data_IF_192020537380
#
_entry.id   IF_192020537380
#
_cell.length_a   1.000
_cell.length_b   1.000
_cell.length_c   1.000
_cell.angle_alpha   90.00
_cell.angle_beta   90.00
_cell.angle_gamma   90.00
#
_symmetry.space_group_name_H-M   'P 1'
#
loop_
_entity.id
_entity.type
_entity.pdbx_description
1 polymer ?
#
# COMPACT_ATOMS: atom_id res chain seq x y z
N UNK A 1 1.06 -16.46 -0.92
CA UNK A 1 -0.19 -16.31 -0.71
C UNK A 1 -1.12 -16.69 -1.73
N UNK A 2 -1.87 -17.16 -2.38
CA UNK A 2 -3.12 -17.18 -2.97
C UNK A 2 -3.99 -16.43 -2.83
N UNK A 3 -4.49 -15.49 -3.76
CA UNK A 3 -6.35 -14.93 -3.44
C UNK A 3 -6.57 -15.65 -4.74
N UNK A 4 -8.03 -16.15 -3.77
CA UNK A 4 -8.78 -16.26 -5.03
C UNK A 4 -10.35 -14.58 -5.17
N UNK A 5 -10.28 -14.18 -6.05
CA UNK A 5 -10.70 -13.01 -6.35
C UNK A 5 -12.15 -12.93 -6.50
N UNK A 6 -12.71 -14.04 -7.25
CA UNK A 6 -13.62 -14.44 -7.73
C UNK A 6 -14.96 -13.82 -7.00
N UNK A 7 -15.06 -13.91 -5.32
CA UNK A 7 -15.60 -13.31 -4.36
C UNK A 7 -15.96 -12.40 -4.84
N UNK A 8 -14.61 -11.49 -4.22
CA UNK A 8 -14.64 -10.03 -4.15
C UNK A 8 -15.01 -9.41 -5.53
N UNK A 9 -14.42 -9.76 -6.79
CA UNK A 9 -15.31 -9.37 -8.35
C UNK A 9 -16.75 -9.36 -8.02
N UNK A 10 -17.21 -10.33 -7.97
CA UNK A 10 -18.85 -10.37 -7.80
C UNK A 10 -19.32 -9.58 -7.14
N UNK A 11 -18.67 -8.78 -5.96
CA UNK A 11 -19.55 -8.09 -4.84
C UNK A 11 -19.33 -6.72 -5.32
N UNK A 12 -18.20 -6.29 -6.06
CA UNK A 12 -17.86 -5.31 -6.78
C UNK A 12 -18.79 -5.26 -7.85
N UNK A 13 -19.04 -6.04 -8.75
CA UNK A 13 -19.91 -6.43 -10.05
C UNK A 13 -21.67 -5.96 -9.83
N UNK A 14 -21.79 -6.49 -8.63
CA UNK A 14 -22.61 -5.86 -7.46
C UNK A 14 -22.71 -4.78 -6.90
N UNK A 15 -21.75 -3.70 -7.26
CA UNK A 15 -21.69 -2.50 -6.54
C UNK A 15 -21.64 -2.31 -5.09
N UNK A 16 -21.18 -3.39 -4.26
CA UNK A 16 -20.50 -3.18 -2.87
C UNK A 16 -19.35 -2.73 -3.00
N UNK A 17 -19.20 -2.59 -1.58
CA UNK A 17 -17.80 -2.05 -1.57
C UNK A 17 -17.56 -3.39 -0.67
N UNK A 18 -16.55 -4.27 -0.73
CA UNK A 18 -15.46 -4.97 0.26
C UNK A 18 -15.21 -4.95 1.14
N UNK A 19 -15.16 -5.53 2.62
CA UNK A 19 -14.63 -5.05 3.49
C UNK A 19 -13.72 -6.36 4.12
N UNK A 20 -12.39 -6.74 4.26
CA UNK A 20 -11.92 -7.45 3.71
C UNK A 20 -11.29 -7.62 5.59
N UNK A 21 -11.07 -8.81 6.40
CA UNK A 21 -10.66 -8.95 7.45
C UNK A 21 -9.39 -9.99 6.84
N UNK A 22 -8.30 -9.90 8.04
CA UNK A 22 -6.92 -9.82 7.35
C UNK A 22 -6.74 -11.53 8.34
N UNK A 23 -7.79 -12.87 7.61
CA UNK A 23 -8.00 -13.68 8.50
C UNK A 23 -8.02 -14.68 7.06
N UNK A 24 -6.81 -15.56 7.38
CA UNK A 24 -6.92 -16.58 5.95
C UNK A 24 -7.61 -17.78 6.91
N UNK A 25 -7.44 -18.32 5.35
CA UNK A 25 -7.93 -20.16 6.01
C UNK A 25 -7.42 -20.99 4.88
N UNK A 26 -7.11 -22.13 5.65
CA UNK A 26 -6.39 -23.28 4.83
C UNK A 26 -7.55 -24.40 4.12
N UNK A 27 -7.37 -25.45 3.42
CA UNK A 27 -8.15 -26.38 2.73
C UNK A 27 -8.76 -26.99 4.40
N UNK A 28 -7.93 -26.99 5.25
CA UNK A 28 -8.65 -27.63 6.53
C UNK A 28 -9.49 -27.16 7.53
N UNK A 29 -9.64 -25.87 7.08
CA UNK A 29 -10.44 -25.23 8.02
C UNK A 29 -9.79 -24.18 9.00
N UNK A 30 -8.45 -24.56 9.25
CA UNK A 30 -7.50 -23.62 10.09
C UNK A 30 -7.51 -22.53 9.26
N UNK A 31 -7.83 -21.31 10.74
CA UNK A 31 -7.55 -20.16 10.07
C UNK A 31 -6.15 -19.36 10.98
N UNK A 32 -5.57 -18.28 10.05
CA UNK A 32 -4.09 -17.79 10.42
C UNK A 32 -4.63 -16.25 10.18
N UNK A 33 -3.73 -15.73 11.19
CA UNK A 33 -3.90 -14.27 10.82
C UNK A 33 -2.48 -14.09 9.68
N UNK A 34 -3.32 -12.90 8.77
CA UNK A 34 -2.61 -12.45 7.67
C UNK A 34 -1.83 -11.10 8.42
N UNK A 35 -0.66 -10.68 8.06
CA UNK A 35 -0.24 -9.88 7.36
C UNK A 35 -1.27 -8.74 6.68
N UNK A 36 -1.72 -7.39 7.44
CA UNK A 36 -2.34 -6.82 6.57
C UNK A 36 -1.96 -6.24 5.17
N UNK A 37 -0.61 -5.59 5.22
CA UNK A 37 0.07 -5.17 4.29
C UNK A 37 0.46 -6.03 2.93
N UNK A 38 0.76 -7.53 3.42
CA UNK A 38 0.90 -8.73 2.36
C UNK A 38 -0.48 -8.89 1.74
N UNK A 39 -1.67 -8.95 2.58
CA UNK A 39 -2.65 -9.20 2.16
C UNK A 39 -3.69 -8.52 0.91
N UNK A 40 -3.03 -7.22 1.45
CA UNK A 40 -4.07 -5.83 0.42
C UNK A 40 -3.30 -5.78 -0.71
N UNK A 41 -2.05 -5.87 -0.54
CA UNK A 41 -0.75 -6.54 -2.33
C UNK A 41 -1.64 -7.32 -2.46
N UNK A 42 -1.16 -8.55 -2.03
CA UNK A 42 -1.67 -9.81 -2.68
C UNK A 42 -2.99 -9.92 -3.46
N UNK A 43 -4.33 -8.95 -2.93
CA UNK A 43 -5.57 -8.45 -3.41
C UNK A 43 -5.41 -7.70 -4.07
N UNK A 44 -4.46 -6.42 -4.31
CA UNK A 44 -4.28 -5.64 -5.29
C UNK A 44 -4.25 -6.66 -6.79
N UNK A 45 -3.07 -7.18 -6.68
CA UNK A 45 -2.47 -7.62 -7.48
C UNK A 45 -3.78 -8.92 -8.37
N UNK A 46 -4.20 -9.80 -7.23
CA UNK A 46 -5.17 -10.73 -7.72
C UNK A 46 -6.13 -9.52 -8.56
N UNK A 47 -6.92 -8.39 -8.41
CA UNK A 47 -7.81 -7.85 -8.71
C UNK A 47 -7.24 -6.85 -9.85
N UNK A 48 -6.10 -6.91 -10.37
CA UNK A 48 -4.95 -5.94 -11.15
C UNK A 48 -6.20 -4.08 -11.03
N UNK A 49 -5.62 -4.44 -9.94
CA UNK A 49 -6.07 -2.81 -9.37
C UNK A 49 -5.15 -1.67 -9.92
N UNK A 50 -6.21 -0.77 -9.97
CA UNK A 50 -5.08 0.74 -10.37
C UNK A 50 -4.38 1.24 -9.33
N UNK A 51 -4.82 1.44 -7.95
CA UNK A 51 -4.46 2.13 -7.50
C UNK A 51 -4.00 0.97 -5.85
N UNK A 52 -3.31 1.21 -5.43
CA UNK A 52 -2.86 0.45 -4.12
C UNK A 52 -2.89 1.39 -2.70
N UNK A 53 -3.47 2.32 -2.22
CA UNK A 53 -3.79 2.82 -1.04
C UNK A 53 -3.10 1.82 0.33
N UNK A 54 -1.88 2.28 1.24
CA UNK A 54 -1.69 2.00 2.28
C UNK A 54 -1.71 3.40 3.41
N UNK A 55 -2.96 3.16 4.26
CA UNK A 55 -3.21 3.90 5.14
C UNK A 55 -1.64 3.91 6.21
N UNK A 56 -0.89 4.83 7.03
CA UNK A 56 -0.14 4.84 7.97
C UNK A 56 -0.83 5.28 8.80
N UNK A 57 0.26 5.02 10.53
CA UNK A 57 -0.17 6.69 11.60
C UNK A 57 1.29 7.65 11.34
N UNK A 58 2.28 7.38 10.08
CA UNK A 58 3.60 8.36 9.81
C UNK A 58 3.21 9.40 8.72
N UNK A 59 3.95 10.20 8.58
CA UNK A 59 3.44 11.11 7.58
C UNK A 59 4.05 10.46 6.17
N UNK A 60 5.30 9.35 6.24
CA UNK A 60 5.04 8.61 4.68
C UNK A 60 7.25 8.26 5.27
N UNK A 61 7.76 8.06 4.42
CA UNK A 61 9.26 7.54 4.30
C UNK A 61 10.07 8.86 4.71
N UNK A 62 10.67 9.20 5.40
CA UNK A 62 11.34 10.29 5.59
C UNK A 62 12.58 9.52 5.83
N UNK A 63 13.95 10.77 4.91
CA UNK A 63 15.34 10.79 4.91
C UNK A 63 15.93 10.33 6.02
N UNK A 64 15.63 11.59 7.20
CA UNK A 64 15.97 11.08 8.38
C UNK A 64 14.60 11.25 9.19
N UNK A 65 14.71 9.93 10.48
CA UNK A 65 13.50 9.81 10.86
C UNK A 65 12.91 10.78 12.00
N UNK A 66 13.83 11.35 12.32
CA UNK A 66 13.77 12.38 13.42
C UNK A 66 13.64 14.01 12.44
N UNK A 67 13.18 14.36 11.27
CA UNK A 67 13.03 15.50 10.72
C UNK A 67 12.07 15.22 9.65
N UNK A 68 10.73 16.00 9.91
CA UNK A 68 9.47 15.68 9.03
C UNK A 68 9.65 16.62 7.80
N UNK A 69 10.87 17.12 7.58
CA UNK A 69 10.87 18.19 6.29
C UNK A 69 11.78 17.38 5.53
N UNK A 70 12.25 16.02 5.81
CA UNK A 70 12.83 15.20 5.10
C UNK A 70 12.09 14.76 4.60
N UNK A 71 10.73 14.31 4.44
CA UNK A 71 9.61 13.80 3.59
C UNK A 71 10.38 13.00 2.00
N UNK A 72 10.42 12.02 1.70
CA UNK A 72 10.63 11.57 0.28
C UNK A 72 9.12 11.03 -0.20
N UNK A 73 8.64 12.11 -1.53
CA UNK A 73 7.24 12.03 -1.88
C UNK A 73 7.31 11.32 -2.60
N UNK A 74 8.14 10.62 -3.79
CA UNK A 74 8.06 9.55 -4.33
C UNK A 74 9.63 8.27 -4.11
N UNK A 75 9.67 7.28 -4.67
CA UNK A 75 10.57 6.05 -4.47
C UNK A 75 10.24 5.39 -6.17
N UNK A 76 11.44 5.19 -7.05
CA UNK A 76 11.35 4.15 -7.59
C UNK A 76 11.52 2.63 -6.76
N UNK A 77 11.19 1.78 -7.93
CA UNK A 77 10.82 0.66 -7.34
C UNK A 77 12.38 -0.07 -7.08
N UNK A 78 13.11 0.64 -8.51
CA UNK A 78 14.65 0.42 -8.13
C UNK A 78 15.37 1.02 -7.42
N UNK A 79 15.10 1.90 -6.18
CA UNK A 79 16.02 2.99 -5.14
C UNK A 79 15.63 1.68 -3.70
N UNK A 80 15.02 0.74 -3.86
CA UNK A 80 13.92 0.86 -2.63
C UNK A 80 15.76 -0.15 -2.04
N UNK A 81 16.01 -1.09 -2.51
CA UNK A 81 17.26 -1.47 -1.79
C UNK A 81 18.81 -0.93 -1.31
N UNK A 82 18.32 0.58 -2.23
CA UNK A 82 19.31 1.24 -1.67
C UNK A 82 18.57 2.03 -0.15
N UNK A 83 17.50 2.65 -0.33
CA UNK A 83 16.94 3.23 1.29
C UNK A 83 17.22 2.20 2.48
N UNK A 84 17.14 0.92 1.47
CA UNK A 84 16.96 -0.30 3.07
C UNK A 84 18.72 0.02 3.41
N UNK A 85 19.35 -0.57 2.55
CA UNK A 85 20.80 -0.44 2.79
C UNK A 85 21.13 0.79 3.69
N UNK A 86 20.72 2.06 3.39
CA UNK A 86 20.91 3.41 4.16
C UNK A 86 20.12 3.26 5.35
N UNK A 87 19.54 2.08 5.89
CA UNK A 87 18.73 1.96 7.01
C UNK A 87 17.42 3.36 6.69
N UNK A 88 17.05 3.71 5.78
CA UNK A 88 15.98 4.58 5.74
C UNK A 88 14.66 3.71 5.48
N UNK A 89 14.58 2.63 4.95
CA UNK A 89 13.47 1.80 5.04
C UNK A 89 13.78 0.47 6.25
N UNK A 90 13.06 0.91 7.24
CA UNK A 90 13.69 0.26 8.37
C UNK A 90 12.01 -0.35 9.12
N UNK A 91 12.33 -2.23 9.80
CA UNK A 91 11.06 -2.06 10.88
C UNK A 91 9.73 -2.50 10.35
N UNK A 92 8.53 -2.16 10.80
CA UNK A 92 7.58 -2.58 10.18
C UNK A 92 7.39 -1.54 8.82
N UNK A 93 8.09 -0.77 8.05
CA UNK A 93 8.06 -0.16 6.79
C UNK A 93 8.44 -1.27 5.65
N UNK A 94 9.82 -2.26 6.13
CA UNK A 94 9.91 -3.50 5.15
C UNK A 94 8.69 -4.10 4.34
N UNK A 95 8.20 -4.77 5.34
CA UNK A 95 6.84 -5.73 4.43
C UNK A 95 5.77 -4.87 4.08
N UNK A 96 5.43 -3.19 4.37
CA UNK A 96 4.91 -2.36 3.65
C UNK A 96 5.17 -2.14 2.26
N UNK A 97 6.59 -1.37 1.88
CA UNK A 97 7.22 -0.85 1.08
C UNK A 97 7.63 -2.24 0.15
N UNK A 98 7.75 -3.51 0.95
CA UNK A 98 7.90 -4.57 -0.13
C UNK A 98 6.44 -4.72 -0.70
N UNK A 99 5.23 -4.90 0.01
CA UNK A 99 4.29 -5.34 -0.56
C UNK A 99 3.80 -4.18 -2.45
N UNK A 100 4.33 -2.71 -1.69
CA UNK A 100 3.55 -1.85 -2.41
C UNK A 100 4.88 -2.22 -3.94
N UNK A 101 6.15 -2.15 -3.89
CA UNK A 101 7.05 -3.33 -4.65
C UNK A 101 6.40 -3.97 -5.53
N UNK A 102 6.22 -5.12 -4.73
CA UNK A 102 5.25 -6.01 -5.64
C UNK A 102 4.59 -6.32 -6.12
N UNK A 103 3.27 -5.15 -5.54
CA UNK A 103 2.00 -5.08 -6.34
C UNK A 103 2.16 -3.80 -7.95
N UNK A 104 3.39 -3.26 -7.75
CA UNK A 104 3.89 -2.34 -9.11
C UNK A 104 4.43 -3.21 -10.03
N UNK A 105 5.48 -4.12 -9.40
CA UNK A 105 6.08 -5.56 -10.52
C UNK A 105 5.37 -6.58 -11.18
N UNK A 106 4.00 -6.52 -10.42
CA UNK A 106 2.96 -7.20 -10.96
C UNK A 106 1.65 -6.78 -11.48
N UNK A 107 1.84 -5.24 -11.65
CA UNK A 107 0.92 -4.97 -12.79
C UNK A 107 -0.05 -3.94 -11.97
N UNK A 108 0.00 -3.67 -10.93
CA UNK A 108 -0.74 -2.31 -10.16
C UNK A 108 -0.38 -1.30 -10.75
N UNK A 109 -1.19 -0.17 -11.40
CA UNK A 109 -0.45 1.12 -11.62
C UNK A 109 0.05 2.01 -11.00
N UNK A 110 -0.02 2.10 -10.14
CA UNK A 110 0.14 2.79 -8.42
C UNK A 110 -0.34 2.36 -7.23
N UNK A 111 0.97 2.61 -6.46
CA UNK A 111 1.07 2.72 -5.31
C UNK A 111 1.50 3.65 -4.10
N UNK A 112 0.40 4.04 -3.14
CA UNK A 112 0.45 5.04 -2.36
C UNK A 112 0.53 4.59 -1.04
N UNK A 113 1.50 5.77 0.07
CA UNK A 113 1.43 5.66 1.34
C UNK A 113 0.85 6.91 1.80
N UNK A 114 -0.21 7.04 2.19
CA UNK A 114 -0.70 8.26 2.76
C UNK A 114 -0.51 8.26 4.47
N UNK A 115 -0.52 9.47 4.76
CA UNK A 115 -0.91 9.58 6.72
C UNK A 115 -2.22 9.58 6.72
N UNK A 116 -2.76 8.74 7.63
CA UNK A 116 -4.24 7.92 8.34
C UNK A 116 -4.77 8.96 8.95
N UNK A 117 -3.95 9.91 10.01
CA UNK A 117 -3.81 10.51 11.12
C UNK A 117 -4.43 12.25 10.24
N UNK A 118 -4.40 12.56 9.00
CA UNK A 118 -4.93 13.27 8.43
C UNK A 118 -6.17 12.99 7.69
N UNK A 119 -7.05 13.94 8.11
CA UNK A 119 -8.56 13.90 8.30
C UNK A 119 -8.87 13.94 6.57
N UNK A 120 -9.33 13.07 5.95
CA UNK A 120 -9.77 12.60 4.51
C UNK A 120 -9.09 12.28 3.53
N UNK A 121 -7.36 12.08 4.36
CA UNK A 121 -6.68 11.84 3.23
C UNK A 121 -6.82 10.92 2.41
N UNK A 122 -7.51 9.70 2.45
CA UNK A 122 -7.82 9.26 1.01
C UNK A 122 -8.83 10.08 0.27
N UNK A 123 -9.76 10.64 0.61
CA UNK A 123 -10.19 12.16 -0.54
C UNK A 123 -9.22 12.64 -1.07
N UNK A 124 -8.37 13.40 -0.67
CA UNK A 124 -7.28 14.11 -1.07
C UNK A 124 -6.60 13.50 -2.07
N UNK A 125 -5.71 12.34 -1.51
CA UNK A 125 -5.45 11.21 -2.95
C UNK A 125 -6.18 10.71 -3.82
N UNK A 126 -7.38 10.56 -3.77
CA UNK A 126 -8.15 9.89 -4.63
C UNK A 126 -8.70 10.92 -5.55
N UNK A 127 -9.18 12.30 -5.49
CA UNK A 127 -9.17 13.86 -5.98
C UNK A 127 -8.74 14.75 -5.33
N UNK A 128 -7.48 14.72 -6.07
CA UNK A 128 -6.49 15.55 -6.13
C UNK A 128 -7.14 17.14 -6.68
N UNK A 129 -6.69 18.07 -5.46
CA UNK A 129 -7.14 19.37 -5.63
C UNK A 129 -6.85 20.35 -6.67
N UNK A 130 -5.10 19.90 -6.63
CA UNK A 130 -4.18 20.32 -8.11
C UNK A 130 -2.70 19.28 -8.48
N UNK A 131 -2.11 19.52 -9.44
CA UNK A 131 -1.13 18.52 -9.85
C UNK A 131 0.16 18.96 -8.73
N UNK A 132 0.76 18.18 -7.65
CA UNK A 132 1.67 18.41 -7.10
C UNK A 132 1.63 19.23 -5.62
N UNK A 133 -0.23 18.70 -4.87
CA UNK A 133 -0.37 18.89 -3.87
C UNK A 133 0.82 18.21 -2.62
N UNK A 134 1.04 19.19 -1.70
CA UNK A 134 2.01 19.15 -0.65
C UNK A 134 1.77 18.24 0.18
N UNK A 135 0.32 17.42 0.12
CA UNK A 135 -0.16 16.49 1.51
C UNK A 135 0.98 15.06 1.12
N UNK A 136 2.26 15.44 1.74
CA UNK A 136 2.92 14.01 1.94
C UNK A 136 2.59 12.56 1.20
N UNK A 137 2.04 12.56 0.13
CA UNK A 137 1.86 11.16 0.12
C UNK A 137 3.23 10.27 -0.71
N UNK A 138 3.71 9.08 -0.38
CA UNK A 138 4.67 8.24 -0.73
C UNK A 138 4.20 7.71 -2.10
N UNK A 139 4.90 8.08 -3.62
CA UNK A 139 4.31 7.45 -4.68
C UNK A 139 5.20 6.40 -5.21
N UNK A 140 4.50 5.08 -5.51
CA UNK A 140 5.44 4.12 -5.68
C UNK A 140 5.57 4.18 -7.75
N UNK A 141 6.63 4.31 -8.49
CA UNK A 141 6.32 3.76 -9.83
C UNK A 141 7.24 3.07 -10.17
N UNK A 142 7.28 2.10 -11.19
CA UNK A 142 7.69 0.88 -11.71
C UNK A 142 8.68 1.39 -12.87
#
# INVERSE_FOLDING_TARGET
>A
VHVDATLISSLLDGGFIPVIATVGMDDLGQAYNVNADTAAAQIAIALKAEKLVSMTDIAGLLQDKDDENTLIPEVEVSEIEGYKSAGVIAGGMIPKIGGMADAIYQGVHEAVIIDGRVPHSILLELFPLSPGSPWGDLLFRG
#
